data_IF_103230437339
#
_entry.id   IF_103230437339
#
_cell.length_a   1.000
_cell.length_b   1.000
_cell.length_c   1.000
_cell.angle_alpha   90.00
_cell.angle_beta   90.00
_cell.angle_gamma   90.00
#
_symmetry.space_group_name_H-M   'P 1'
#
loop_
_entity.id
_entity.type
_entity.pdbx_description
1 polymer ?
#
# COMPACT_ATOMS: atom_id res chain seq x y z
N UNK A 1 -14.13 -12.27 -15.36
CA UNK A 1 -13.06 -11.37 -15.51
C UNK A 1 -12.14 -11.12 -16.31
N UNK A 2 -11.88 -10.37 -16.83
CA UNK A 2 -11.06 -9.62 -17.58
C UNK A 2 -9.87 -10.60 -17.59
N UNK A 3 -9.96 -11.21 -17.19
CA UNK A 3 -8.62 -12.33 -17.22
C UNK A 3 -8.12 -12.42 -18.73
N UNK A 4 -8.73 -12.36 -19.91
CA UNK A 4 -8.25 -12.85 -20.64
C UNK A 4 -7.45 -11.57 -21.33
N UNK A 5 -7.89 -10.46 -21.41
CA UNK A 5 -6.71 -9.45 -21.37
C UNK A 5 -5.64 -9.49 -20.56
N UNK A 6 -5.94 -9.55 -19.40
CA UNK A 6 -4.99 -9.80 -18.23
C UNK A 6 -3.68 -10.69 -18.74
N UNK A 7 -4.26 -12.13 -19.42
CA UNK A 7 -3.51 -12.74 -19.33
C UNK A 7 -2.40 -12.45 -20.66
N UNK A 8 -3.22 -11.88 -21.43
CA UNK A 8 -2.62 -11.69 -22.61
C UNK A 8 -1.46 -10.44 -22.29
N UNK A 9 -1.82 -9.61 -21.36
CA UNK A 9 -0.72 -8.84 -20.83
C UNK A 9 0.40 -9.53 -20.13
N UNK A 10 0.19 -10.36 -19.50
CA UNK A 10 0.66 -11.06 -18.38
C UNK A 10 1.94 -11.84 -19.45
N UNK A 11 1.36 -12.10 -20.18
CA UNK A 11 2.34 -12.99 -21.56
C UNK A 11 3.58 -12.61 -22.12
N UNK A 12 2.78 -10.44 -22.26
CA UNK A 12 3.67 -10.14 -22.90
C UNK A 12 4.70 -9.45 -21.59
N UNK A 13 3.96 -9.09 -20.61
CA UNK A 13 5.21 -8.49 -19.35
C UNK A 13 5.12 -9.69 -18.27
N UNK A 14 6.62 -10.40 -18.31
CA UNK A 14 6.85 -11.36 -17.68
C UNK A 14 7.33 -10.67 -16.10
N UNK A 15 7.73 -9.67 -16.34
CA UNK A 15 8.95 -8.85 -15.64
C UNK A 15 8.13 -8.41 -14.46
N UNK A 16 9.27 -8.48 -13.23
CA UNK A 16 8.62 -8.79 -11.95
C UNK A 16 9.05 -7.26 -11.30
N UNK A 17 8.38 -6.89 -10.66
CA UNK A 17 8.96 -5.70 -10.08
C UNK A 17 9.15 -5.45 -8.25
N UNK A 18 10.30 -5.14 -7.53
CA UNK A 18 9.64 -5.14 -6.42
C UNK A 18 8.69 -4.39 -5.79
N UNK A 19 7.89 -4.26 -4.30
CA UNK A 19 7.42 -3.41 -3.84
C UNK A 19 7.22 -3.36 -2.79
N UNK A 20 8.24 -2.38 -1.85
CA UNK A 20 8.51 -2.17 -0.43
C UNK A 20 7.18 -1.42 0.48
N UNK A 21 7.25 -1.71 1.63
CA UNK A 21 6.23 -1.16 2.13
C UNK A 21 6.86 -0.32 3.33
N UNK A 22 6.38 0.83 3.49
CA UNK A 22 6.95 1.35 4.44
C UNK A 22 5.29 1.98 5.83
N UNK A 23 5.79 2.41 6.66
CA UNK A 23 4.74 3.04 7.50
C UNK A 23 5.53 3.69 8.68
N UNK A 24 4.85 4.83 8.98
CA UNK A 24 5.09 5.96 9.67
C UNK A 24 3.90 6.35 10.51
N UNK A 25 3.92 6.85 11.02
CA UNK A 25 2.46 6.62 12.75
C UNK A 25 3.13 8.74 12.71
N UNK A 26 2.05 9.40 12.72
CA UNK A 26 2.43 10.45 12.85
C UNK A 26 2.39 10.97 14.79
N UNK A 27 3.68 11.20 15.03
CA UNK A 27 3.58 11.51 16.62
C UNK A 27 3.13 10.77 17.62
N UNK A 28 2.88 9.90 17.79
CA UNK A 28 1.56 8.81 18.20
C UNK A 28 2.32 7.73 18.79
N UNK A 29 2.82 7.40 20.22
CA UNK A 29 3.32 5.98 20.28
C UNK A 29 2.34 4.72 20.79
N UNK A 30 1.05 5.07 21.07
CA UNK A 30 0.31 4.41 21.61
C UNK A 30 -0.58 3.09 20.24
N UNK A 31 0.12 3.65 19.21
CA UNK A 31 -0.58 3.13 17.89
C UNK A 31 0.28 2.40 17.67
N UNK A 32 0.60 0.56 16.81
CA UNK A 32 1.47 0.44 16.70
C UNK A 32 0.88 -0.15 14.73
N UNK A 33 1.69 0.33 13.92
CA UNK A 33 1.46 0.41 12.35
C UNK A 33 2.59 -0.13 11.53
N UNK A 34 2.49 -1.24 11.51
CA UNK A 34 3.55 -1.71 10.32
C UNK A 34 2.93 -2.58 9.34
N UNK A 35 3.66 -2.84 8.16
CA UNK A 35 3.34 -3.73 7.39
C UNK A 35 3.45 -5.39 7.57
N UNK A 36 2.54 -6.11 7.30
CA UNK A 36 2.75 -7.17 7.58
C UNK A 36 3.94 -7.87 6.96
N UNK A 37 4.70 -7.71 5.67
CA UNK A 37 5.63 -7.99 5.14
C UNK A 37 6.32 -6.86 4.84
N UNK A 38 7.69 -6.64 4.25
CA UNK A 38 8.14 -5.38 4.17
C UNK A 38 8.61 -5.39 2.83
N UNK A 39 8.61 -6.53 2.08
CA UNK A 39 8.55 -6.38 0.75
C UNK A 39 8.21 -7.81 -0.16
N UNK A 40 7.43 -7.79 -1.05
CA UNK A 40 6.92 -8.40 -2.10
C UNK A 40 7.41 -8.46 -3.22
N UNK A 41 8.07 -9.26 -4.22
CA UNK A 41 7.95 -9.45 -5.67
C UNK A 41 6.96 -9.61 -6.19
N UNK A 42 6.25 -8.53 -7.42
CA UNK A 42 5.19 -8.67 -7.99
C UNK A 42 5.31 -8.46 -9.51
N UNK A 43 4.17 -9.30 -9.67
CA UNK A 43 4.43 -9.36 -11.63
C UNK A 43 3.92 -7.91 -12.16
N UNK A 44 4.45 -7.14 -12.87
CA UNK A 44 3.60 -6.11 -13.57
C UNK A 44 2.60 -6.36 -13.93
N UNK A 45 1.05 -5.69 -14.14
CA UNK A 45 -0.29 -5.96 -14.43
C UNK A 45 -0.91 -7.23 -13.95
N UNK A 46 -0.10 -7.43 -12.69
CA UNK A 46 -0.73 -8.09 -11.93
C UNK A 46 -1.65 -8.06 -10.62
N UNK A 47 -2.46 -8.17 -10.65
CA UNK A 47 -3.45 -7.72 -8.74
C UNK A 47 -2.41 -8.48 -8.13
N UNK A 48 -2.25 -7.41 -6.88
CA UNK A 48 -1.72 -8.08 -5.57
C UNK A 48 -2.23 -7.55 -4.37
N UNK A 49 -2.14 -8.15 -3.16
CA UNK A 49 -2.52 -7.84 -1.95
C UNK A 49 -1.68 -7.77 -0.96
N UNK A 50 -1.71 -7.09 -0.22
CA UNK A 50 -0.93 -7.04 1.14
C UNK A 50 -1.45 -6.48 1.90
N UNK A 51 -0.74 -6.51 3.38
CA UNK A 51 -1.71 -6.26 4.94
C UNK A 51 -0.53 -5.05 5.56
N UNK A 52 -1.52 -4.21 6.17
CA UNK A 52 -0.56 -3.66 7.05
C UNK A 52 -1.83 -4.09 8.54
N UNK A 53 -0.88 -3.75 9.34
CA UNK A 53 -1.43 -4.14 10.76
C UNK A 53 -1.26 -3.16 11.72
N UNK A 54 -2.28 -2.72 12.61
CA UNK A 54 -2.20 -1.61 13.41
C UNK A 54 -3.06 -2.05 14.66
N UNK A 55 -2.85 -1.51 15.62
CA UNK A 55 -2.54 -2.07 16.73
C UNK A 55 -3.20 -0.49 18.02
N UNK A 56 -3.90 -0.29 18.53
CA UNK A 56 -4.07 0.33 19.52
C UNK A 56 -4.12 -0.08 20.82
N UNK A 57 -2.53 0.37 21.87
CA UNK A 57 -1.92 0.31 22.55
C UNK A 57 -2.58 0.79 24.16
N UNK A 58 -3.82 1.23 23.55
CA UNK A 58 -4.10 2.35 24.63
C UNK A 58 -5.53 1.47 25.25
N UNK A 59 -6.22 2.32 26.46
CA UNK A 59 -7.09 2.08 26.71
C UNK A 59 -8.40 2.20 26.44
N UNK A 60 -8.46 3.32 25.32
CA UNK A 60 -9.21 4.30 24.57
C UNK A 60 -9.42 4.04 23.32
N UNK A 61 -10.38 4.58 22.47
CA UNK A 61 -10.57 4.04 21.33
C UNK A 61 -9.75 5.50 20.69
N UNK A 62 -9.72 5.16 20.08
CA UNK A 62 -8.90 6.11 18.78
C UNK A 62 -8.86 5.78 17.18
N UNK A 63 -9.30 7.66 16.98
CA UNK A 63 -9.56 7.65 15.38
C UNK A 63 -8.35 7.83 14.51
N UNK A 64 -8.14 6.99 13.75
CA UNK A 64 -7.21 7.26 12.75
C UNK A 64 -7.28 7.52 11.46
N UNK A 65 -6.53 8.18 10.84
CA UNK A 65 -6.43 8.06 8.89
C UNK A 65 -5.19 7.92 8.43
N UNK A 66 -5.71 7.51 7.38
CA UNK A 66 -4.14 6.95 6.56
C UNK A 66 -4.04 7.63 5.31
N UNK A 67 -2.36 7.83 4.95
CA UNK A 67 -2.75 8.74 3.79
C UNK A 67 -1.41 7.92 3.12
N UNK A 68 -0.85 7.68 1.88
CA UNK A 68 -0.21 6.66 1.24
C UNK A 68 0.98 7.49 0.15
N UNK A 69 2.30 7.21 -0.02
CA UNK A 69 2.60 8.11 -1.09
C UNK A 69 3.54 6.82 -1.58
N UNK A 70 3.83 6.99 -3.08
CA UNK A 70 4.50 5.72 -3.94
C UNK A 70 5.92 7.02 -3.95
N UNK A 71 6.91 5.84 -4.00
CA UNK A 71 8.62 6.58 -4.43
C UNK A 71 8.88 5.84 -5.37
N UNK A 72 9.76 5.89 -6.39
CA UNK A 72 9.67 7.45 -6.77
C UNK A 72 8.64 7.66 -6.83
N UNK A 73 8.33 9.15 -7.05
CA UNK A 73 7.63 9.78 -7.48
C UNK A 73 6.68 9.60 -8.78
N UNK A 74 7.62 9.50 -9.88
CA UNK A 74 6.82 9.29 -11.14
C UNK A 74 6.06 7.67 -11.37
N UNK A 75 6.17 7.17 -10.26
CA UNK A 75 5.92 5.46 -10.26
C UNK A 75 4.47 5.61 -10.08
N UNK A 76 4.38 7.05 -9.20
CA UNK A 76 2.35 6.68 -8.71
C UNK A 76 1.45 7.20 -9.50
N UNK A 77 1.55 7.22 -11.30
CA UNK A 77 0.97 7.13 -12.09
C UNK A 77 0.24 5.68 -12.60
N UNK A 78 1.39 4.79 -12.32
CA UNK A 78 1.14 3.68 -12.49
C UNK A 78 0.84 2.62 -11.23
N UNK A 79 0.38 2.94 -10.37
CA UNK A 79 -0.12 2.22 -9.09
C UNK A 79 -1.78 2.34 -9.37
N UNK A 80 -2.83 1.83 -10.28
CA UNK A 80 -3.75 2.45 -10.91
C UNK A 80 -4.66 1.17 -10.13
N UNK A 81 -5.62 1.56 -9.44
CA UNK A 81 -6.76 1.00 -8.68
C UNK A 81 -6.45 0.53 -7.24
N UNK A 82 -5.57 1.06 -6.55
CA UNK A 82 -5.41 0.55 -5.57
C UNK A 82 -6.52 0.98 -4.40
N UNK A 83 -6.79 -0.01 -3.66
CA UNK A 83 -7.85 -0.30 -3.12
C UNK A 83 -7.42 -0.26 -1.26
N UNK A 84 -7.63 0.66 -0.94
CA UNK A 84 -6.90 0.58 0.26
C UNK A 84 -7.79 1.55 1.50
N UNK A 85 -7.76 1.16 2.73
CA UNK A 85 -8.16 1.62 3.74
C UNK A 85 -8.03 3.05 4.38
N UNK A 86 -6.96 3.75 3.20
CA UNK A 86 -6.75 5.39 3.82
C UNK A 86 -7.52 5.76 3.62
N UNK A 87 -8.76 6.21 2.64
CA UNK A 87 -9.03 7.36 2.56
C UNK A 87 -10.18 7.60 3.98
N UNK A 88 -10.31 6.87 4.66
CA UNK A 88 -11.91 6.97 6.06
C UNK A 88 -10.95 6.83 6.99
N UNK A 89 -11.78 7.53 7.86
CA UNK A 89 -11.33 7.47 9.29
C UNK A 89 -11.79 6.16 9.77
N UNK A 90 -11.31 6.07 11.02
CA UNK A 90 -11.04 4.41 11.14
C UNK A 90 -10.87 4.40 12.85
N UNK A 91 -11.80 3.97 13.90
CA UNK A 91 -11.88 3.87 15.05
C UNK A 91 -11.16 2.61 15.89
N UNK A 92 -10.61 3.03 16.12
CA UNK A 92 -9.49 1.22 16.85
C UNK A 92 -10.05 1.48 18.03
N UNK A 93 -10.60 0.84 18.44
CA UNK A 93 -10.85 0.49 20.06
C UNK A 93 -10.12 -0.06 21.04
N UNK A 94 -10.10 0.09 21.91
CA UNK A 94 -9.20 0.03 23.10
C UNK A 94 -8.96 -1.66 22.96
N UNK A 95 -7.50 -1.08 22.95
CA UNK A 95 -6.69 -2.66 22.69
C UNK A 95 -6.80 -3.33 21.08
N UNK A 96 -7.56 -2.76 20.49
CA UNK A 96 -7.84 -3.42 19.46
C UNK A 96 -6.90 -3.87 18.21
N UNK A 97 -6.86 -4.78 17.56
CA UNK A 97 -5.82 -5.04 16.36
C UNK A 97 -6.60 -5.31 15.00
N UNK A 98 -6.10 -4.99 14.09
CA UNK A 98 -6.70 -4.99 12.77
C UNK A 98 -5.83 -5.60 11.96
N UNK A 99 -6.06 -5.52 10.94
CA UNK A 99 -5.30 -6.00 9.53
C UNK A 99 -5.92 -5.52 8.59
N UNK A 100 -5.25 -4.39 7.95
CA UNK A 100 -5.72 -3.83 7.20
C UNK A 100 -5.05 -4.02 5.45
N UNK A 101 -5.96 -4.27 4.40
CA UNK A 101 -5.48 -4.71 3.00
C UNK A 101 -5.25 -3.85 2.06
N UNK A 102 -4.60 -3.65 1.62
CA UNK A 102 -4.14 -2.51 0.36
C UNK A 102 -3.91 -3.90 -0.45
N UNK A 103 -4.83 -3.52 -1.98
CA UNK A 103 -5.11 -3.99 -3.00
C UNK A 103 -4.81 -3.30 -4.36
N UNK A 104 -3.36 -3.68 -5.02
CA UNK A 104 -2.85 -2.95 -6.26
C UNK A 104 -2.41 -3.36 -7.31
N UNK A 105 -1.91 -3.02 -7.96
CA UNK A 105 -1.25 -3.26 -9.07
C UNK A 105 -0.21 -2.30 -9.91
N UNK A 106 0.49 -2.46 -10.03
CA UNK A 106 1.60 -1.70 -11.12
C UNK A 106 1.57 -2.06 -12.90
N UNK A 107 1.13 -0.75 -13.32
CA UNK A 107 0.50 -0.84 -14.57
C UNK A 107 1.89 -1.14 -15.99
N UNK A 108 1.27 -1.95 -16.41
CA UNK A 108 2.11 -2.36 -17.81
C UNK A 108 2.97 -0.95 -18.14
N UNK A 109 2.03 -0.10 -18.52
CA UNK A 109 2.44 0.87 -19.28
C UNK A 109 3.80 1.72 -18.70
N UNK A 110 4.14 1.03 -17.26
CA UNK A 110 5.73 2.00 -16.72
C UNK A 110 6.53 1.66 -17.63
N UNK A 111 6.71 0.49 -18.19
CA UNK A 111 7.59 -0.36 -19.17
C UNK A 111 7.99 0.80 -20.15
N UNK A 112 6.91 1.52 -20.89
CA UNK A 112 6.90 2.52 -21.74
C UNK A 112 7.44 3.59 -21.30
N UNK A 113 7.50 4.07 -19.86
CA UNK A 113 7.84 5.55 -19.53
C UNK A 113 10.03 5.71 -19.38
N UNK A 114 10.40 6.30 -20.40
CA UNK A 114 11.58 6.29 -20.40
C UNK A 114 12.52 6.34 -19.22
N UNK A 115 11.48 7.46 -18.21
CA UNK A 115 12.51 7.77 -17.02
C UNK A 115 12.57 6.57 -16.25
N UNK A 116 11.31 5.65 -16.38
CA UNK A 116 11.42 4.44 -14.81
C UNK A 116 11.73 3.46 -15.53
N UNK A 117 11.57 3.08 -16.33
CA UNK A 117 11.38 1.41 -17.11
C UNK A 117 11.98 0.55 -16.63
N UNK A 118 13.36 0.97 -16.30
CA UNK A 118 14.23 0.14 -15.29
C UNK A 118 14.06 0.30 -14.05
N UNK A 119 13.40 0.81 -13.64
CA UNK A 119 12.47 0.72 -11.98
C UNK A 119 12.98 -0.60 -11.55
N UNK A 120 13.67 -1.47 -10.10
CA UNK A 120 13.71 -2.65 -9.85
C UNK A 120 13.01 -2.40 -8.58
N UNK A 121 12.38 -1.41 -7.94
CA UNK A 121 11.70 -1.38 -6.84
C UNK A 121 10.78 -0.72 -6.69
N UNK A 122 9.72 -0.23 -6.27
CA UNK A 122 8.91 0.39 -5.85
C UNK A 122 8.62 0.99 -4.44
N UNK A 123 8.47 2.14 -3.42
CA UNK A 123 7.83 1.98 -2.27
C UNK A 123 7.08 2.67 -2.09
N UNK A 124 5.70 1.91 -1.34
CA UNK A 124 4.51 1.96 -0.90
C UNK A 124 4.58 2.97 0.16
N UNK A 125 4.68 3.69 0.80
CA UNK A 125 4.61 4.01 2.18
C UNK A 125 3.37 4.69 2.40
N UNK A 126 2.95 4.40 3.84
CA UNK A 126 1.57 5.19 4.73
C UNK A 126 2.24 5.76 6.13
N UNK A 127 1.36 6.47 6.36
CA UNK A 127 1.73 7.34 7.43
C UNK A 127 0.07 6.99 7.57
N UNK A 128 -0.13 6.91 9.29
CA UNK A 128 -1.22 6.66 9.93
C UNK A 128 -1.20 7.86 11.15
N UNK A 129 -2.69 9.30 10.50
CA UNK A 129 -2.58 10.16 11.44
C UNK A 129 -3.49 9.63 12.64
N UNK A 130 -3.43 9.97 14.05
CA UNK A 130 -3.84 9.69 15.48
C UNK A 130 -4.73 10.95 15.16
N UNK A 131 -6.06 10.91 15.26
CA UNK A 131 -6.68 12.22 15.54
C UNK A 131 -6.76 12.07 17.05
N UNK A 132 -6.90 13.12 17.42
CA UNK A 132 -7.16 13.67 19.67
C UNK A 132 -8.51 13.22 19.59
N UNK A 133 -9.15 13.15 20.83
CA UNK A 133 -10.29 12.94 20.72
C UNK A 133 -10.67 13.44 22.36
N UNK A 134 -11.54 14.26 22.19
CA UNK A 134 -11.89 15.48 22.95
C UNK A 134 -12.64 14.65 23.93
#
# INVERSE_FOLDING_TARGET
>A
TPQISSENDSYKIKEKIDVRFDSTIDRNSVISFEPEVKKIEVQIGENSLAFFKAKNNSDKPITTMSVFNVSPLQAGQYFNKIECFCFEEQVLSANEEVSMPVSFFVDASIKDDKFIKDLQEITLSYTMYVRKNE
#
